data_IF_189287958980
#
_entry.id   IF_189287958980
#
_cell.length_a   1.000
_cell.length_b   1.000
_cell.length_c   1.000
_cell.angle_alpha   90.00
_cell.angle_beta   90.00
_cell.angle_gamma   90.00
#
_symmetry.space_group_name_H-M   'P 1'
#
loop_
_entity.id
_entity.type
_entity.pdbx_description
1 polymer ?
#
# COMPACT_ATOMS: atom_id res chain seq x y z
N UNK A 1 2.59 3.88 -7.91
CA UNK A 1 1.42 3.41 -7.93
C UNK A 1 0.44 2.58 -7.31
N UNK A 2 1.17 2.41 -6.39
CA UNK A 2 0.15 1.60 -4.82
C UNK A 2 -0.63 2.90 -4.33
N UNK A 3 0.25 3.93 -3.80
CA UNK A 3 -0.79 5.32 -3.20
C UNK A 3 -1.69 5.63 -4.35
N UNK A 4 -1.47 5.68 -5.28
CA UNK A 4 -2.52 5.92 -6.57
C UNK A 4 -3.48 5.14 -6.22
N UNK A 5 -3.46 4.05 -6.49
CA UNK A 5 -4.06 2.47 -6.63
C UNK A 5 -5.12 2.85 -5.67
N UNK A 6 -4.60 3.02 -4.46
CA UNK A 6 -4.95 2.81 -2.83
C UNK A 6 -6.30 4.00 -2.64
N UNK A 7 -5.98 5.51 -3.37
CA UNK A 7 -6.55 6.70 -3.51
C UNK A 7 -7.65 6.30 -4.28
N UNK A 8 -7.72 6.11 -5.65
CA UNK A 8 -8.77 5.57 -6.26
C UNK A 8 -9.64 4.55 -5.91
N UNK A 9 -9.43 3.52 -5.24
CA UNK A 9 -10.32 2.58 -4.83
C UNK A 9 -11.16 3.42 -3.72
N UNK A 10 -10.59 4.04 -3.00
CA UNK A 10 -11.10 4.88 -1.69
C UNK A 10 -12.38 5.82 -2.26
N UNK A 11 -11.68 6.11 -3.51
CA UNK A 11 -13.40 7.10 -4.18
C UNK A 11 -14.15 6.77 -4.87
N UNK A 12 -13.89 5.50 -5.67
CA UNK A 12 -14.43 4.84 -6.39
C UNK A 12 -15.65 3.97 -4.79
N UNK A 13 -15.34 3.49 -3.82
CA UNK A 13 -16.42 3.19 -2.69
C UNK A 13 -16.99 4.34 -2.60
N UNK A 14 -16.56 5.52 -2.03
CA UNK A 14 -16.99 6.51 -1.19
C UNK A 14 -17.57 7.75 -2.13
N UNK A 15 -16.86 7.97 -3.16
CA UNK A 15 -17.31 9.16 -4.15
C UNK A 15 -18.66 8.79 -4.58
N UNK A 16 -19.49 7.75 -4.62
CA UNK A 16 -20.50 7.83 -5.19
C UNK A 16 -21.59 8.31 -3.96
N UNK A 17 -21.10 8.53 -2.70
CA UNK A 17 -22.20 8.96 -1.70
C UNK A 17 -21.80 10.76 -1.35
N UNK A 18 -20.49 10.44 -1.57
CA UNK A 18 -19.19 11.65 -0.91
C UNK A 18 -19.00 12.39 -2.38
N UNK A 19 -19.60 13.11 -2.73
CA UNK A 19 -18.96 14.36 -4.47
C UNK A 19 -17.67 15.11 -4.07
N UNK A 20 -17.52 15.24 -2.51
CA UNK A 20 -16.12 16.41 -2.10
C UNK A 20 -15.20 14.94 -2.53
N UNK A 21 -14.99 14.21 -2.91
CA UNK A 21 -14.36 12.60 -2.80
C UNK A 21 -14.03 13.18 -4.38
N UNK A 22 -14.77 13.47 -5.16
CA UNK A 22 -14.32 13.10 -6.81
C UNK A 22 -13.17 14.29 -6.92
N UNK A 23 -11.92 14.41 -6.88
CA UNK A 23 -11.22 15.02 -6.87
C UNK A 23 -9.93 14.29 -8.09
N UNK A 24 -9.46 15.15 -8.65
CA UNK A 24 -8.87 14.14 -10.16
C UNK A 24 -6.95 14.11 -9.26
N UNK A 25 -6.70 15.08 -8.59
CA UNK A 25 -5.18 14.91 -8.54
C UNK A 25 -4.94 14.20 -7.29
N UNK A 26 -3.97 12.90 -6.91
CA UNK A 26 -4.02 12.17 -6.26
C UNK A 26 -3.61 12.54 -4.48
N UNK A 27 -2.96 14.05 -4.55
CA UNK A 27 -2.75 14.35 -3.14
C UNK A 27 -3.92 14.95 -2.21
N UNK A 28 -4.58 15.73 -3.51
CA UNK A 28 -5.80 16.52 -2.77
C UNK A 28 -6.94 15.56 -3.10
N UNK A 29 -7.07 14.34 -3.63
CA UNK A 29 -7.66 13.09 -3.19
C UNK A 29 -7.91 12.52 -1.93
N UNK A 30 -6.08 12.47 -1.50
CA UNK A 30 -5.90 12.40 -0.22
C UNK A 30 -6.18 12.77 0.82
N UNK A 31 -6.41 14.29 0.70
CA UNK A 31 -6.70 15.18 1.53
C UNK A 31 -8.03 15.38 1.60
N UNK A 32 -9.04 15.11 0.71
CA UNK A 32 -10.35 14.88 0.88
C UNK A 32 -10.68 13.72 1.60
N UNK A 33 -10.12 12.82 1.52
CA UNK A 33 -10.12 11.22 2.01
C UNK A 33 -9.96 11.46 3.22
N UNK A 34 -8.87 12.23 3.96
CA UNK A 34 -8.70 12.15 5.24
C UNK A 34 -9.32 13.16 5.99
N UNK A 35 -9.84 14.24 5.25
CA UNK A 35 -11.15 15.46 5.94
C UNK A 35 -12.45 14.90 6.06
N UNK A 36 -12.38 13.58 4.88
CA UNK A 36 -13.86 13.26 5.20
C UNK A 36 -13.85 12.07 6.50
N UNK A 37 -12.97 11.98 6.72
CA UNK A 37 -12.62 10.68 7.92
C UNK A 37 -12.21 8.96 7.39
N UNK A 38 -12.55 8.95 6.05
CA UNK A 38 -12.35 7.86 5.40
C UNK A 38 -10.58 7.53 5.87
N UNK A 39 -10.00 8.23 5.75
CA UNK A 39 -8.67 7.86 6.12
C UNK A 39 -7.96 8.85 7.15
N UNK A 40 -7.27 8.08 8.37
CA UNK A 40 -7.13 8.51 9.41
C UNK A 40 -5.63 9.53 8.81
N UNK A 41 -5.70 10.81 9.94
CA UNK A 41 -5.14 12.15 9.56
C UNK A 41 -3.45 11.92 10.13
N UNK A 42 -2.68 10.89 10.32
CA UNK A 42 -1.63 10.66 10.36
C UNK A 42 -1.15 9.49 9.21
N UNK A 43 -2.15 8.38 8.80
CA UNK A 43 -1.99 7.81 7.69
C UNK A 43 -2.15 8.44 6.45
N UNK A 44 -3.01 9.35 6.32
CA UNK A 44 -3.17 10.56 5.40
C UNK A 44 -1.96 11.51 4.78
N UNK A 45 -1.07 12.01 5.90
CA UNK A 45 -0.30 12.98 5.88
C UNK A 45 0.61 11.88 5.76
N UNK A 46 1.01 10.84 5.81
CA UNK A 46 2.45 9.88 5.78
C UNK A 46 1.93 9.65 4.10
N UNK A 47 1.05 8.83 3.93
CA UNK A 47 1.08 8.49 2.48
C UNK A 47 0.93 9.83 1.43
N UNK A 48 0.90 11.08 1.98
CA UNK A 48 1.16 12.12 1.12
C UNK A 48 2.76 12.42 0.84
N UNK A 49 3.31 12.67 2.58
CA UNK A 49 4.47 12.57 2.06
C UNK A 49 5.48 11.65 1.56
N UNK A 50 4.94 10.14 1.41
CA UNK A 50 6.02 8.90 0.68
C UNK A 50 5.43 9.27 -0.78
N UNK A 51 3.82 9.61 -0.97
CA UNK A 51 3.92 9.72 -2.68
C UNK A 51 4.71 11.14 -3.34
N UNK A 52 4.88 11.91 -2.50
CA UNK A 52 5.64 13.39 -3.07
C UNK A 52 7.01 13.36 -3.07
N UNK A 53 7.60 12.24 -1.93
CA UNK A 53 8.96 11.75 -2.17
C UNK A 53 9.17 10.78 -3.30
N UNK A 54 8.58 9.99 -3.73
CA UNK A 54 8.45 8.85 -5.11
C UNK A 54 8.33 9.64 -5.98
N UNK A 55 7.09 10.41 -6.32
CA UNK A 55 6.91 11.63 -7.39
C UNK A 55 8.26 12.12 -8.01
N UNK A 56 8.79 12.37 -6.96
CA UNK A 56 10.05 13.54 -7.04
C UNK A 56 11.31 12.48 -7.74
N UNK A 57 11.30 11.31 -7.33
CA UNK A 57 12.55 10.48 -7.59
C UNK A 57 12.31 10.46 -8.99
N UNK A 58 10.81 9.96 -9.29
CA UNK A 58 10.56 9.51 -10.97
C UNK A 58 10.58 10.45 -11.80
N UNK A 59 10.05 11.56 -11.56
CA UNK A 59 10.29 13.00 -12.26
C UNK A 59 11.80 13.23 -12.99
N UNK A 60 12.71 13.42 -11.46
CA UNK A 60 14.08 13.15 -11.96
C UNK A 60 14.92 12.45 -12.81
N UNK A 61 14.04 11.22 -12.48
CA UNK A 61 14.67 10.05 -13.63
C UNK A 61 14.42 10.33 -15.19
N UNK A 62 12.82 10.47 -15.33
CA UNK A 62 12.15 11.02 -16.48
C UNK A 62 12.84 11.92 -17.04
N UNK A 63 13.40 13.04 -16.04
CA UNK A 63 13.75 14.19 -17.28
C UNK A 63 15.81 14.21 -17.59
N UNK A 64 15.98 13.02 -16.78
CA UNK A 64 17.71 12.39 -17.09
C UNK A 64 17.37 11.81 -18.15
N UNK A 65 16.37 11.08 -18.33
CA UNK A 65 16.09 9.99 -19.60
C UNK A 65 15.82 10.62 -20.22
N UNK A 66 14.96 11.54 -20.37
CA UNK A 66 13.86 12.15 -21.23
C UNK A 66 13.03 11.57 -22.11
N UNK A 67 12.72 10.24 -21.00
CA UNK A 67 11.60 9.73 -21.57
C UNK A 67 11.29 8.82 -20.30
N UNK A 68 9.77 8.11 -20.82
CA UNK A 68 9.17 7.73 -19.16
C UNK A 68 9.65 6.32 -18.73
N UNK A 69 9.94 6.56 -17.58
CA UNK A 69 10.80 5.61 -16.58
C UNK A 69 10.07 5.31 -15.64
N UNK A 70 9.57 4.22 -14.82
CA UNK A 70 9.18 4.04 -13.74
C UNK A 70 10.30 3.58 -12.81
N UNK A 71 11.34 3.54 -13.34
CA UNK A 71 12.37 2.11 -12.73
C UNK A 71 13.46 2.79 -12.34
N UNK A 72 13.86 2.77 -10.66
CA UNK A 72 14.88 3.07 -9.75
C UNK A 72 15.96 2.57 -10.60
N UNK A 73 17.01 3.13 -10.51
CA UNK A 73 18.43 2.48 -10.09
C UNK A 73 18.56 1.13 -9.38
N UNK A 74 19.20 0.16 -10.12
CA UNK A 74 19.68 -0.81 -9.11
C UNK A 74 20.41 0.11 -7.80
N UNK A 75 20.38 -0.85 -6.35
CA UNK A 75 20.84 -0.30 -5.14
C UNK A 75 22.14 -0.27 -5.29
N UNK A 76 23.29 -1.16 -6.34
CA UNK A 76 24.14 -1.40 -6.19
C UNK A 76 24.77 -0.29 -7.76
N UNK A 77 24.08 0.40 -8.28
CA UNK A 77 24.49 1.14 -9.39
C UNK A 77 24.60 2.17 -8.84
N UNK A 78 26.26 2.53 -8.45
CA UNK A 78 26.47 3.89 -7.35
C UNK A 78 26.58 4.90 -8.15
N UNK A 79 27.14 5.23 -9.25
CA UNK A 79 26.98 6.26 -10.39
C UNK A 79 25.83 6.95 -10.47
N UNK A 80 24.50 5.86 -10.56
CA UNK A 80 23.01 6.38 -10.94
C UNK A 80 22.58 6.56 -9.96
N UNK A 81 22.76 6.18 -8.48
CA UNK A 81 22.01 6.12 -7.05
C UNK A 81 22.85 8.13 -6.81
N UNK A 82 23.92 8.40 -7.53
CA UNK A 82 24.22 9.49 -6.94
C UNK A 82 24.24 10.38 -7.57
N UNK A 83 24.00 9.96 -8.82
CA UNK A 83 23.27 11.38 -9.74
C UNK A 83 21.84 11.82 -8.85
N UNK A 84 20.84 10.51 -8.90
CA UNK A 84 19.78 10.85 -8.45
C UNK A 84 19.59 11.82 -6.58
N UNK A 85 20.76 11.33 -5.95
CA UNK A 85 20.50 11.76 -4.47
C UNK A 85 20.84 13.18 -5.00
N UNK A 86 21.55 13.73 -5.62
CA UNK A 86 22.02 14.72 -6.59
C UNK A 86 20.73 16.03 -6.73
N UNK A 87 19.76 14.82 -7.48
CA UNK A 87 19.12 15.58 -8.15
C UNK A 87 17.44 15.82 -7.62
N UNK A 88 17.70 14.83 -6.35
CA UNK A 88 16.55 15.09 -5.12
C UNK A 88 17.30 15.70 -4.01
N UNK A 89 18.11 16.62 -4.01
CA UNK A 89 19.02 17.68 -2.92
C UNK A 89 19.07 16.72 -1.51
N UNK A 90 19.01 15.04 -2.03
CA UNK A 90 19.18 14.54 -0.80
C UNK A 90 21.03 14.83 -0.55
N UNK A 91 21.41 15.06 1.17
CA UNK A 91 22.49 15.12 1.64
C UNK A 91 22.98 14.07 2.76
N UNK A 92 24.21 14.44 2.54
CA UNK A 92 25.14 13.46 3.20
C UNK A 92 24.22 13.51 5.17
N UNK A 93 24.14 12.55 6.08
CA UNK A 93 23.89 13.01 7.12
C UNK A 93 24.66 11.77 8.23
N UNK A 94 25.59 12.91 8.90
CA UNK A 94 26.91 12.07 9.83
C UNK A 94 27.59 11.58 8.91
N UNK A 95 27.52 10.30 9.07
CA UNK A 95 28.61 9.25 8.38
C UNK A 95 27.99 8.75 7.29
N UNK A 96 26.68 8.88 7.35
CA UNK A 96 25.98 8.38 5.85
C UNK A 96 26.53 9.14 4.34
N UNK A 97 27.08 8.29 3.63
CA UNK A 97 26.76 9.15 2.78
C UNK A 97 25.28 9.44 2.00
N UNK A 98 25.36 10.09 1.02
CA UNK A 98 24.13 11.01 0.44
C UNK A 98 23.61 9.61 -0.28
N UNK A 99 24.18 9.00 -0.59
CA UNK A 99 23.34 7.38 -1.32
C UNK A 99 23.15 6.55 -0.96
N UNK A 100 23.85 6.42 0.59
CA UNK A 100 23.16 5.42 1.84
C UNK A 100 22.08 6.33 2.31
N UNK A 101 22.02 7.24 2.38
CA UNK A 101 20.51 8.16 2.75
C UNK A 101 19.65 7.64 1.52
N UNK A 102 19.63 7.89 0.46
CA UNK A 102 18.79 8.02 -0.73
C UNK A 102 18.04 6.28 -0.58
N UNK A 103 18.87 5.74 -0.24
CA UNK A 103 18.52 4.16 0.03
C UNK A 103 17.97 4.12 1.08
N UNK A 104 18.36 4.40 2.28
CA UNK A 104 17.30 4.02 3.20
C UNK A 104 16.31 4.71 3.78
N UNK A 105 16.16 5.79 2.92
CA UNK A 105 14.53 6.71 2.58
C UNK A 105 13.95 6.18 1.44
N UNK A 106 14.16 5.40 0.31
CA UNK A 106 13.45 4.68 -0.58
C UNK A 106 13.09 3.65 0.22
N UNK A 107 14.08 2.92 0.72
CA UNK A 107 13.25 1.63 1.83
C UNK A 107 12.07 2.19 3.05
N UNK A 108 12.63 3.16 3.30
CA UNK A 108 11.44 3.57 4.36
C UNK A 108 9.91 4.04 4.09
N UNK A 109 10.53 4.29 3.03
CA UNK A 109 8.55 5.12 2.46
C UNK A 109 8.12 3.36 1.43
N UNK A 110 8.76 2.87 0.77
CA UNK A 110 8.26 1.45 0.66
C UNK A 110 7.60 0.61 1.89
N UNK A 111 8.56 0.53 2.66
CA UNK A 111 7.76 0.12 3.60
C UNK A 111 6.34 0.09 4.59
N UNK A 112 6.74 1.51 4.13
CA UNK A 112 5.92 2.52 5.03
C UNK A 112 4.19 2.54 4.04
N UNK A 113 4.72 2.62 2.76
CA UNK A 113 3.29 2.57 1.77
C UNK A 113 2.71 1.30 1.96
N UNK A 114 3.71 0.22 2.00
CA UNK A 114 2.89 -1.13 2.31
C UNK A 114 2.78 -1.25 3.69
N UNK A 115 2.41 -1.10 4.36
CA UNK A 115 2.24 -0.99 5.48
C UNK A 115 0.63 -0.38 5.82
N UNK A 116 0.79 0.70 5.04
CA UNK A 116 -0.31 1.60 5.10
C UNK A 116 -1.68 0.70 3.71
N UNK A 117 -1.01 0.76 2.95
CA UNK A 117 -1.89 -0.48 2.10
C UNK A 117 -2.37 -1.37 2.54
N UNK A 118 -1.66 -2.49 3.51
CA UNK A 118 -2.10 -3.63 4.19
C UNK A 118 -3.18 -3.40 5.17
N UNK A 119 -3.13 -1.77 6.13
CA UNK A 119 -3.88 -1.82 7.14
C UNK A 119 -5.33 -1.07 6.53
N UNK A 120 -5.27 -0.37 5.22
CA UNK A 120 -6.66 0.34 4.55
C UNK A 120 -7.39 -0.69 3.83
N UNK A 121 -6.94 -1.78 3.17
CA UNK A 121 -7.09 -2.61 1.93
C UNK A 121 -7.18 -3.92 2.69
N UNK A 122 -6.16 -4.69 3.52
CA UNK A 122 -6.35 -6.04 3.81
C UNK A 122 -6.93 -6.53 4.80
N UNK A 123 -6.80 -5.52 6.03
CA UNK A 123 -7.90 -5.57 7.38
C UNK A 123 -9.13 -5.39 7.08
N UNK A 124 -9.72 -4.71 6.60
CA UNK A 124 -11.30 -4.13 6.71
C UNK A 124 -11.59 -5.61 5.68
N UNK A 125 -10.62 -6.05 4.67
CA UNK A 125 -11.29 -7.25 4.16
C UNK A 125 -11.17 -9.26 4.82
N UNK A 126 -9.74 -8.85 5.23
CA UNK A 126 -9.86 -9.55 6.27
C UNK A 126 -11.12 -9.67 7.72
N UNK A 127 -10.85 -8.43 8.00
CA UNK A 127 -12.28 -8.30 8.96
C UNK A 127 -13.66 -8.17 8.46
N UNK A 128 -13.65 -7.92 7.49
CA UNK A 128 -15.23 -8.60 6.57
C UNK A 128 -15.65 -10.01 6.58
N UNK A 129 -14.01 -10.58 5.79
CA UNK A 129 -14.01 -12.20 6.39
C UNK A 129 -13.65 -13.21 7.67
N UNK A 130 -13.44 -11.79 8.69
CA UNK A 130 -13.13 -12.93 9.69
C UNK A 130 -14.49 -12.50 10.80
N UNK A 131 -15.10 -11.57 10.67
CA UNK A 131 -16.63 -11.24 11.01
C UNK A 131 -17.88 -12.50 10.71
N UNK A 132 -17.47 -13.62 9.68
CA UNK A 132 -17.64 -14.66 9.64
C UNK A 132 -17.04 -15.15 11.21
N UNK A 133 -18.21 -15.20 12.35
CA UNK A 133 -17.88 -15.77 13.42
C UNK A 133 -17.60 -16.93 13.52
N UNK A 134 -16.24 -17.29 14.59
CA UNK A 134 -15.56 -18.57 14.24
C UNK A 134 -16.64 -19.63 14.57
N UNK A 135 -17.89 -18.88 14.85
CA UNK A 135 -19.16 -19.92 15.19
C UNK A 135 -19.73 -20.37 13.50
N UNK A 136 -19.21 -19.48 12.36
CA UNK A 136 -20.06 -19.72 10.91
C UNK A 136 -18.86 -20.31 10.08
N UNK A 137 -17.62 -20.40 10.80
CA UNK A 137 -16.57 -21.19 10.17
C UNK A 137 -16.47 -22.76 10.37
N UNK A 138 -17.57 -22.79 11.63
CA UNK A 138 -18.14 -24.00 11.45
C UNK A 138 -19.21 -24.34 10.48
N UNK A 139 -19.60 -23.62 10.11
CA UNK A 139 -21.18 -23.48 8.98
C UNK A 139 -20.44 -24.39 7.83
N UNK A 140 -21.21 -25.08 7.20
CA UNK A 140 -20.04 -26.35 6.09
C UNK A 140 -19.71 -25.01 5.51
N UNK A 141 -19.02 -25.37 4.76
CA UNK A 141 -17.80 -25.05 3.66
C UNK A 141 -18.73 -24.35 2.19
N UNK A 142 -19.89 -24.56 2.20
CA UNK A 142 -20.35 -24.45 1.04
C UNK A 142 -21.79 -23.13 1.16
N UNK A 143 -21.46 -22.64 2.47
CA UNK A 143 -22.31 -21.43 2.52
C UNK A 143 -21.24 -20.25 2.24
N UNK A 144 -19.77 -20.84 2.37
CA UNK A 144 -18.82 -19.93 2.67
C UNK A 144 -18.43 -19.57 1.38
N UNK A 145 -18.46 -20.43 0.41
CA UNK A 145 -17.96 -20.35 -0.85
C UNK A 145 -19.41 -19.69 -1.77
N UNK A 146 -20.77 -19.64 -1.26
CA UNK A 146 -21.56 -18.98 -1.66
C UNK A 146 -21.68 -17.53 -1.55
N UNK A 147 -21.04 -16.75 -0.42
CA UNK A 147 -20.86 -16.18 -0.24
C UNK A 147 -19.47 -14.98 -1.10
N UNK A 148 -18.76 -15.93 -1.02
CA UNK A 148 -17.78 -16.15 -1.86
C UNK A 148 -18.33 -15.25 -3.44
N UNK A 149 -19.19 -16.20 -4.18
CA UNK A 149 -19.09 -16.12 -5.22
C UNK A 149 -20.23 -14.66 -5.29
N UNK A 150 -20.75 -14.55 -4.23
CA UNK A 150 -22.19 -13.34 -4.24
C UNK A 150 -20.92 -11.98 -4.46
N UNK A 151 -19.93 -11.83 -3.75
CA UNK A 151 -18.30 -10.91 -3.62
C UNK A 151 -18.00 -11.36 -4.77
N UNK A 152 -17.99 -11.61 -6.29
CA UNK A 152 -17.58 -11.58 -7.48
C UNK A 152 -16.39 -12.75 -7.61
N UNK A 153 -15.97 -13.53 -6.76
CA UNK A 153 -14.40 -14.29 -7.07
C UNK A 153 -15.51 -15.76 -8.04
N UNK A 154 -14.80 -15.81 -9.17
CA UNK A 154 -15.01 -16.48 -9.81
C UNK A 154 -14.77 -17.88 -9.64
N UNK A 155 -13.64 -18.20 -8.47
CA UNK A 155 -13.39 -19.73 -8.47
C UNK A 155 -13.46 -19.58 -6.88
N UNK A 156 -15.01 -19.62 -6.03
CA UNK A 156 -14.97 -19.36 -4.92
C UNK A 156 -14.10 -20.43 -3.53
N UNK A 157 -14.17 -21.70 -4.37
CA UNK A 157 -13.50 -22.73 -3.70
C UNK A 157 -11.94 -22.90 -3.64
N UNK A 158 -11.06 -22.01 -4.31
CA UNK A 158 -9.84 -21.73 -4.60
C UNK A 158 -9.32 -20.53 -3.34
N UNK A 159 -10.44 -19.34 -3.43
CA UNK A 159 -10.37 -18.22 -2.72
C UNK A 159 -10.43 -18.85 -1.12
N UNK A 160 -11.68 -19.75 -1.12
CA UNK A 160 -11.47 -20.02 0.29
C UNK A 160 -10.31 -21.26 0.71
N UNK A 161 -10.07 -22.08 -0.24
CA UNK A 161 -8.63 -22.54 0.42
C UNK A 161 -7.29 -21.61 0.36
N UNK A 162 -7.05 -20.58 -0.01
CA UNK A 162 -6.23 -20.01 0.31
C UNK A 162 -6.45 -19.24 1.63
N UNK A 163 -7.26 -18.43 2.01
CA UNK A 163 -7.79 -17.79 3.15
C UNK A 163 -7.95 -18.86 4.40
N UNK A 164 -8.11 -20.26 3.77
CA UNK A 164 -7.74 -20.72 5.07
C UNK A 164 -6.21 -21.33 5.38
N UNK A 165 -4.90 -21.49 4.19
CA UNK A 165 -3.69 -21.40 4.29
C UNK A 165 -3.35 -20.05 4.72
N UNK A 166 -3.79 -19.10 4.37
CA UNK A 166 -3.16 -17.97 5.31
C UNK A 166 -3.82 -17.73 6.83
N UNK A 167 -4.47 -18.14 7.35
CA UNK A 167 -5.38 -18.33 8.80
C UNK A 167 -4.44 -19.24 9.38
N UNK A 168 -4.42 -20.46 8.91
CA UNK A 168 -3.43 -21.26 9.38
C UNK A 168 -1.98 -21.07 9.80
N UNK A 169 -1.27 -20.78 8.37
CA UNK A 169 0.03 -19.91 8.63
C UNK A 169 0.50 -19.34 9.57
N UNK A 170 -0.45 -17.95 9.95
CA UNK A 170 -0.68 -16.96 10.83
C UNK A 170 -0.70 -17.43 11.95
N UNK A 171 -0.97 -18.56 12.33
CA UNK A 171 -1.16 -19.34 13.73
C UNK A 171 0.14 -20.00 13.88
N UNK A 172 0.57 -20.48 13.30
CA UNK A 172 2.04 -21.19 13.38
C UNK A 172 3.15 -20.18 13.71
N UNK A 173 2.74 -18.87 13.19
CA UNK A 173 3.85 -17.78 13.29
C UNK A 173 3.80 -17.30 14.84
N UNK A 174 2.71 -17.22 15.03
CA UNK A 174 2.26 -16.85 16.51
C UNK A 174 2.89 -17.61 18.05
N UNK A 175 2.44 -19.33 17.26
CA UNK A 175 2.97 -20.21 18.49
C UNK A 175 5.02 -20.13 18.64
N UNK A 176 5.16 -19.78 17.50
CA UNK A 176 6.80 -19.89 17.56
C UNK A 176 7.29 -18.57 18.20
N UNK A 177 7.09 -17.68 18.24
CA UNK A 177 6.82 -16.18 19.05
C UNK A 177 7.12 -16.53 20.52
N UNK A 178 6.29 -17.24 21.64
CA UNK A 178 5.91 -17.64 22.79
C UNK A 178 6.53 -18.93 22.98
N UNK A 179 7.37 -19.54 22.17
CA UNK A 179 7.83 -20.29 23.09
C UNK A 179 9.42 -20.37 22.76
#
# INVERSE_FOLDING_TARGET
>A
RDVEFAVQLLQMVHGRVDEKLRVQATVDALAALTAGGYVGRDDGANLSASYQFLRLLEHRLQLQKLSRTHLLPAFDDEPNMRWLARAAHIRRQGDKSATEVLRAEIRHQSLRIRRLHEKLFYRPLLESVIHFNADELTLSSAAAQRRLAALGYAKPDRALSHIRALASGSAATKRQKEA
#
